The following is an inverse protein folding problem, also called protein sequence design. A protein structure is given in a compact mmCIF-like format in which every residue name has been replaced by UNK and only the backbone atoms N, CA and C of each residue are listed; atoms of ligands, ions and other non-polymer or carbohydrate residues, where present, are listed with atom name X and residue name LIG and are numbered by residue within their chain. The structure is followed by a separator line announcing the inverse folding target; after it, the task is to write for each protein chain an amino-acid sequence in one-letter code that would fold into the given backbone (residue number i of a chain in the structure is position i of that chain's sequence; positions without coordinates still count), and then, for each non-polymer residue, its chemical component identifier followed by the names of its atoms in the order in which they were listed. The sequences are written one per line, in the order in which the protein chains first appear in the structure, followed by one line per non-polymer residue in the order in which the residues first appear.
data_IF_051877508258
#
_entry.id   IF_051877508258
#
_cell.length_a   1.000
_cell.length_b   1.000
_cell.length_c   1.000
_cell.angle_alpha   90.00
_cell.angle_beta   90.00
_cell.angle_gamma   90.00
#
_symmetry.space_group_name_H-M   'P 1'
#
loop_
_entity.id
_entity.type
_entity.pdbx_description
1 polymer ?
#
# COMPACT_ATOMS: atom_id res chain seq x y z
N UNK A 1 62.98 -7.77 10.48
CA UNK A 1 61.93 -7.98 9.23
C UNK A 1 60.64 -8.18 10.13
N UNK A 2 59.84 -6.97 9.56
CA UNK A 2 58.43 -6.90 10.28
C UNK A 2 58.12 -5.52 10.69
N UNK A 3 57.90 -4.59 9.76
CA UNK A 3 57.07 -3.30 10.06
C UNK A 3 55.44 -3.32 9.84
N UNK A 4 54.15 -3.18 10.28
CA UNK A 4 53.11 -3.45 10.04
C UNK A 4 52.33 -1.90 9.94
N UNK A 5 52.51 -1.54 8.36
CA UNK A 5 51.70 -0.59 7.68
C UNK A 5 50.55 -0.34 8.21
N UNK A 6 50.15 0.40 8.80
CA UNK A 6 48.56 1.02 9.09
C UNK A 6 48.01 1.60 7.76
N UNK A 7 46.98 0.99 7.48
CA UNK A 7 46.25 1.34 6.13
C UNK A 7 44.78 1.55 6.31
N UNK A 8 45.31 3.20 6.54
CA UNK A 8 43.50 3.77 6.92
C UNK A 8 42.79 3.08 5.39
N UNK A 9 41.98 2.49 6.04
CA UNK A 9 40.81 2.21 5.51
C UNK A 9 39.91 3.13 5.47
N UNK A 10 39.91 3.87 4.79
CA UNK A 10 39.29 5.21 4.09
C UNK A 10 37.54 4.46 4.06
N UNK A 11 36.53 4.70 4.84
CA UNK A 11 35.39 4.28 4.71
C UNK A 11 35.14 5.19 3.53
N UNK A 12 34.95 4.17 2.24
CA UNK A 12 34.00 4.77 0.72
C UNK A 12 32.62 4.90 1.35
N UNK A 13 32.51 6.02 1.25
CA UNK A 13 30.67 6.14 1.62
C UNK A 13 30.59 5.31 -0.26
N UNK A 14 29.54 4.17 0.01
CA UNK A 14 29.58 3.44 -0.77
C UNK A 14 27.65 2.51 -0.40
N UNK A 15 26.70 3.41 -0.75
CA UNK A 15 25.82 2.73 -1.02
C UNK A 15 24.81 4.06 -1.49
N UNK A 16 24.41 5.03 -2.18
CA UNK A 16 23.80 5.90 -2.83
C UNK A 16 23.02 5.35 -4.36
N UNK A 17 22.26 3.63 -4.19
CA UNK A 17 21.76 3.33 -5.25
C UNK A 17 20.19 3.22 -4.43
N UNK A 18 19.69 4.11 -4.99
CA UNK A 18 17.77 3.94 -4.76
C UNK A 18 17.64 3.49 -5.61
N UNK A 19 16.72 2.02 -4.61
CA UNK A 19 16.20 1.02 -5.27
C UNK A 19 14.69 1.42 -6.62
N UNK A 20 15.07 1.28 -7.62
CA UNK A 20 13.46 1.95 -8.65
C UNK A 20 12.21 1.93 -7.89
N UNK A 21 11.79 1.27 -6.82
CA UNK A 21 10.90 1.12 -6.30
C UNK A 21 10.72 1.93 -5.17
N UNK A 22 11.32 2.44 -4.60
CA UNK A 22 12.07 3.48 -3.52
C UNK A 22 11.33 4.78 -4.12
N UNK A 23 12.08 4.96 -5.24
CA UNK A 23 12.15 6.18 -6.18
C UNK A 23 10.17 6.18 -6.71
N UNK A 24 9.12 5.24 -7.46
CA UNK A 24 8.23 5.49 -7.59
C UNK A 24 7.53 5.15 -6.58
N UNK A 25 7.70 4.82 -4.93
CA UNK A 25 6.63 5.06 -4.03
C UNK A 25 6.70 6.86 -3.50
N UNK A 26 8.36 7.34 -3.29
CA UNK A 26 8.19 8.76 -2.98
C UNK A 26 7.72 9.50 -4.42
N UNK A 27 7.46 9.17 -5.03
CA UNK A 27 6.80 10.13 -6.67
C UNK A 27 5.24 9.85 -6.43
N UNK A 28 5.10 8.23 -6.01
CA UNK A 28 3.80 8.51 -6.22
C UNK A 28 3.08 9.15 -4.89
N UNK A 29 3.73 8.82 -3.75
CA UNK A 29 3.31 9.33 -2.36
C UNK A 29 3.54 11.42 -2.50
N UNK A 30 3.95 11.71 -3.28
CA UNK A 30 4.40 13.63 -3.77
C UNK A 30 3.26 13.80 -4.51
N UNK A 31 2.69 12.62 -4.79
CA UNK A 31 1.11 13.19 -5.68
C UNK A 31 -0.53 12.50 -4.75
N UNK A 32 -0.10 12.44 -3.32
CA UNK A 32 -1.05 11.84 -2.61
C UNK A 32 -1.00 13.23 -1.80
N UNK A 33 -1.94 14.11 -1.59
CA UNK A 33 -2.20 15.05 -0.58
C UNK A 33 -2.44 14.92 1.15
N UNK A 34 -3.15 13.78 1.16
CA UNK A 34 -3.61 13.43 2.17
C UNK A 34 -3.78 11.59 2.38
N UNK A 35 -2.56 11.15 3.68
CA UNK A 35 -2.45 9.86 3.43
C UNK A 35 -3.62 9.83 5.07
N UNK A 36 -4.43 8.42 4.73
CA UNK A 36 -5.08 8.11 6.74
C UNK A 36 -5.41 6.70 6.23
N UNK A 37 -4.18 6.44 7.53
CA UNK A 37 -4.68 4.94 8.10
C UNK A 37 -5.58 4.75 9.35
N UNK A 38 -6.81 3.79 8.92
CA UNK A 38 -7.68 3.36 9.78
C UNK A 38 -7.09 1.88 10.45
N UNK A 39 -7.14 1.70 12.04
CA UNK A 39 -6.49 1.05 12.50
C UNK A 39 -7.62 0.72 13.65
N UNK A 40 -7.51 -0.13 13.58
CA UNK A 40 -8.01 -1.73 15.00
C UNK A 40 -7.40 -2.59 15.65
N UNK A 41 -7.68 -1.59 17.00
CA UNK A 41 -7.35 -2.67 18.46
C UNK A 41 -7.56 -4.24 18.39
N UNK A 42 -8.92 -4.54 17.59
CA UNK A 42 -9.54 -5.85 17.63
C UNK A 42 -10.23 -6.11 16.39
N UNK A 43 -10.18 -7.46 15.95
CA UNK A 43 -11.22 -7.46 14.65
C UNK A 43 -12.56 -7.39 15.07
N UNK A 44 -13.38 -7.46 14.01
CA UNK A 44 -15.02 -7.45 13.74
C UNK A 44 -15.44 -5.88 14.64
N UNK A 45 -14.70 -4.91 15.01
CA UNK A 45 -15.04 -3.65 14.69
C UNK A 45 -15.35 -2.51 13.88
N UNK A 46 -15.59 -3.07 12.60
CA UNK A 46 -16.11 -2.74 11.41
C UNK A 46 -15.23 -1.52 11.32
N UNK A 47 -13.92 -1.52 11.30
CA UNK A 47 -12.93 -1.02 11.10
C UNK A 47 -12.95 -0.47 8.81
N UNK A 48 -13.10 -1.40 8.20
CA UNK A 48 -12.93 -1.58 7.06
C UNK A 48 -14.39 -0.75 6.79
N UNK A 49 -15.65 -1.38 7.26
CA UNK A 49 -16.86 -0.74 6.44
C UNK A 49 -16.40 1.02 6.75
N UNK A 50 -15.55 1.23 7.65
CA UNK A 50 -15.53 2.92 8.22
C UNK A 50 -14.57 3.35 7.21
N UNK A 51 -13.42 2.59 7.07
CA UNK A 51 -12.57 3.03 5.99
C UNK A 51 -13.57 3.33 4.05
N UNK A 52 -14.01 2.09 3.69
CA UNK A 52 -15.41 2.53 2.62
C UNK A 52 -15.90 3.44 2.84
N UNK A 53 -16.33 3.75 3.73
CA UNK A 53 -17.79 4.75 4.04
C UNK A 53 -17.18 5.94 4.26
N UNK A 54 -16.30 5.97 4.58
CA UNK A 54 -15.25 7.54 4.65
C UNK A 54 -14.66 7.75 2.98
N UNK A 55 -14.22 6.68 2.52
CA UNK A 55 -13.96 6.92 0.86
C UNK A 55 -14.80 7.61 0.34
N UNK A 56 -16.18 6.75 -0.15
CA UNK A 56 -17.30 7.23 -0.88
C UNK A 56 -17.61 8.65 -0.32
N UNK A 57 -17.48 9.77 1.10
CA UNK A 57 -17.82 10.43 1.56
C UNK A 57 -17.25 11.32 1.15
N UNK A 58 -16.21 10.74 0.98
CA UNK A 58 -15.04 11.82 0.23
C UNK A 58 -15.36 12.17 -0.91
N UNK A 59 -15.23 11.18 -2.27
CA UNK A 59 -15.73 10.73 -3.32
C UNK A 59 -17.09 11.63 -3.38
N UNK A 60 -17.61 12.00 -2.91
CA UNK A 60 -19.02 11.97 -3.24
C UNK A 60 -19.16 13.92 -3.01
N UNK A 61 -17.80 14.17 -2.31
CA UNK A 61 -17.97 15.42 -2.02
C UNK A 61 -17.04 16.24 -3.10
N UNK A 62 -16.65 15.21 -4.07
CA UNK A 62 -15.39 15.82 -5.45
C UNK A 62 -14.59 15.20 -4.82
N UNK A 63 -13.85 15.22 -4.01
CA UNK A 63 -12.47 14.48 -4.01
C UNK A 63 -11.79 13.48 -4.60
N UNK A 64 -10.34 13.27 -5.33
CA UNK A 64 -10.04 12.52 -5.68
C UNK A 64 -9.51 10.97 -4.58
N UNK A 65 -9.55 10.05 -4.33
CA UNK A 65 -9.73 9.36 -3.32
C UNK A 65 -9.25 8.04 -4.02
N UNK A 66 -8.23 7.45 -3.45
CA UNK A 66 -7.45 6.25 -3.43
C UNK A 66 -8.22 5.24 -2.07
N UNK A 67 -8.52 4.09 -2.33
CA UNK A 67 -9.02 3.33 -0.86
C UNK A 67 -7.99 1.76 -1.41
N UNK A 68 -6.95 1.83 0.11
CA UNK A 68 -6.08 0.45 -0.42
C UNK A 68 -6.26 -0.28 1.01
N UNK A 69 -6.78 -1.60 0.63
CA UNK A 69 -7.08 -2.68 1.66
C UNK A 69 -5.24 -3.58 1.87
N UNK A 70 -4.90 -3.82 3.08
CA UNK A 70 -4.14 -4.46 3.05
C UNK A 70 -4.13 -5.37 4.21
N UNK A 71 -6.00 -5.77 4.28
CA UNK A 71 -5.80 -6.51 5.34
C UNK A 71 -6.22 -8.10 4.38
N UNK A 72 -5.94 -9.26 4.40
CA UNK A 72 -5.85 -10.16 3.65
C UNK A 72 -7.08 -11.30 4.79
N UNK A 73 -7.52 -11.08 5.46
CA UNK A 73 -8.22 -11.75 6.51
C UNK A 73 -9.77 -11.55 6.75
N UNK A 74 -9.84 -10.21 5.97
CA UNK A 74 -11.21 -9.16 6.54
C UNK A 74 -12.41 -9.30 5.36
N UNK A 75 -13.01 -8.78 5.56
CA UNK A 75 -14.39 -8.82 4.72
C UNK A 75 -13.87 -7.73 3.35
N UNK A 76 -14.00 -8.43 2.16
CA UNK A 76 -13.43 -8.27 0.86
C UNK A 76 -13.44 -6.04 0.14
N UNK A 77 -13.44 -5.28 0.47
CA UNK A 77 -13.29 -4.21 -0.26
C UNK A 77 -14.02 -4.08 -1.46
N UNK A 78 -12.83 -5.18 -2.10
CA UNK A 78 -13.73 -5.69 -3.68
C UNK A 78 -14.88 -6.21 -3.43
N UNK A 79 -15.33 -6.78 -2.39
CA UNK A 79 -16.73 -7.69 -2.56
C UNK A 79 -17.90 -5.94 -2.09
N UNK A 80 -17.66 -5.29 -0.90
CA UNK A 80 -18.18 -4.46 -0.60
C UNK A 80 -18.16 -3.15 -1.86
N UNK A 81 -17.60 -2.80 -2.74
CA UNK A 81 -17.77 -1.96 -3.87
C UNK A 81 -18.52 -2.99 -4.92
N UNK A 82 -19.07 -4.54 -4.88
CA UNK A 82 -19.24 -5.34 -5.76
C UNK A 82 -18.71 -5.37 -7.27
N UNK A 83 -16.94 -5.06 -7.13
CA UNK A 83 -16.02 -5.83 -8.14
C UNK A 83 -16.11 -7.26 -8.40
N UNK A 84 -15.75 -7.57 -9.49
CA UNK A 84 -15.56 -8.92 -9.94
C UNK A 84 -13.92 -8.73 -11.11
N UNK A 85 -13.49 -9.40 -10.92
CA UNK A 85 -12.71 -9.32 -11.30
C UNK A 85 -10.92 -9.54 -10.72
N UNK A 86 -9.64 -9.25 -11.65
CA UNK A 86 -8.31 -9.34 -10.98
C UNK A 86 -8.29 -8.06 -11.28
N UNK A 87 -6.95 -7.50 -10.97
CA UNK A 87 -6.37 -5.98 -11.59
C UNK A 87 -5.85 -6.10 -12.84
N UNK A 88 -6.36 -5.15 -13.63
CA UNK A 88 -5.12 -5.20 -14.99
C UNK A 88 -4.30 -4.88 -15.12
N UNK A 89 -3.42 -4.47 -15.91
CA UNK A 89 -1.93 -3.61 -16.34
C UNK A 89 -2.13 -2.60 -17.00
N UNK A 90 -2.05 -1.71 -16.68
CA UNK A 90 -1.64 -0.44 -17.33
C UNK A 90 -0.65 -0.16 -18.26
N UNK A 91 -0.72 0.21 -19.73
CA UNK A 91 0.23 0.60 -21.10
C UNK A 91 1.88 0.99 -20.38
N UNK A 92 1.72 1.43 -18.75
CA UNK A 92 2.82 1.63 -18.12
C UNK A 92 3.51 0.46 -17.69
N UNK A 93 3.07 -0.76 -17.33
CA UNK A 93 3.26 -2.11 -16.41
C UNK A 93 3.27 -1.92 -14.99
N UNK A 94 2.19 -0.91 -14.94
CA UNK A 94 1.27 -0.50 -13.64
C UNK A 94 -0.09 -1.08 -13.48
N UNK A 95 -0.32 -1.58 -12.14
CA UNK A 95 -1.82 -1.79 -12.11
C UNK A 95 -2.50 -0.59 -11.82
N UNK A 96 -3.92 -1.37 -12.97
CA UNK A 96 -4.90 -0.36 -13.13
C UNK A 96 -5.74 -0.54 -11.39
N UNK A 97 -6.31 0.57 -10.81
CA UNK A 97 -7.22 0.22 -9.41
C UNK A 97 -8.61 -0.27 -10.08
N UNK A 98 -9.15 -0.84 -9.31
CA UNK A 98 -10.53 -0.93 -9.88
C UNK A 98 -11.22 0.56 -9.72
N UNK A 99 -11.87 0.93 -10.20
CA UNK A 99 -12.70 2.04 -10.45
C UNK A 99 -14.03 2.10 -9.52
N UNK A 100 -14.77 2.37 -8.43
CA UNK A 100 -15.75 2.52 -8.46
C UNK A 100 -16.58 3.55 -8.83
N UNK A 101 -16.12 4.89 -8.77
CA UNK A 101 -16.32 5.76 -9.62
C UNK A 101 -15.72 6.64 -10.14
N UNK A 102 -16.10 7.89 -10.58
CA UNK A 102 -15.14 8.70 -11.22
C UNK A 102 -14.18 9.36 -10.59
N UNK A 103 -14.10 9.54 -8.98
CA UNK A 103 -13.84 10.03 -7.56
C UNK A 103 -13.21 8.77 -7.19
N UNK A 104 -13.61 7.79 -7.00
CA UNK A 104 -12.97 6.11 -6.09
C UNK A 104 -12.62 5.68 -7.11
N UNK A 105 -11.50 5.12 -6.57
CA UNK A 105 -10.79 4.26 -6.84
C UNK A 105 -9.87 3.57 -5.77
N UNK A 106 -9.90 1.74 -5.92
CA UNK A 106 -9.55 0.92 -4.86
C UNK A 106 -8.37 0.10 -5.58
N UNK A 107 -7.90 -0.67 -4.52
CA UNK A 107 -6.68 -1.99 -4.68
C UNK A 107 -6.99 -2.45 -3.19
N UNK A 108 -6.74 -3.77 -3.61
CA UNK A 108 -6.76 -4.93 -2.65
C UNK A 108 -6.04 -5.84 -2.89
N UNK A 109 -5.23 -6.45 -1.63
CA UNK A 109 -4.45 -7.81 -1.74
C UNK A 109 -5.20 -8.61 -1.77
N UNK A 110 -6.03 -9.07 -1.66
CA UNK A 110 -7.10 -9.85 -2.61
C UNK A 110 -6.81 -10.00 -3.91
N UNK A 111 -6.97 -8.65 -4.48
CA UNK A 111 -6.93 -9.04 -6.15
C UNK A 111 -5.61 -9.51 -6.69
N UNK A 112 -5.06 -9.72 -5.86
CA UNK A 112 -3.76 -10.12 -6.60
C UNK A 112 -3.07 -11.21 -6.33
N UNK A 113 -3.97 -12.02 -5.36
CA UNK A 113 -3.89 -13.44 -5.28
C UNK A 113 -5.26 -14.64 -6.20
N UNK A 114 -4.55 -15.07 -7.12
CA UNK A 114 -5.59 -15.83 -7.61
C UNK A 114 -6.07 -17.30 -7.31
N UNK A 115 -5.37 -17.88 -6.15
CA UNK A 115 -5.91 -18.63 -5.15
C UNK A 115 -6.06 -18.36 -3.64
N UNK A 116 -7.21 -18.49 -3.44
CA UNK A 116 -8.06 -17.84 -1.83
C UNK A 116 -7.35 -18.52 -0.65
N UNK A 117 -7.20 -20.17 -1.32
CA UNK A 117 -6.53 -21.07 -0.24
C UNK A 117 -5.19 -21.30 -0.33
N UNK A 118 -4.23 -20.25 -0.67
CA UNK A 118 -3.36 -20.06 -0.34
C UNK A 118 -3.04 -18.99 0.86
N UNK A 119 -2.93 -20.05 1.83
CA UNK A 119 -2.67 -19.11 3.31
C UNK A 119 -1.56 -18.80 3.36
N UNK A 120 -1.37 -17.56 2.88
CA UNK A 120 0.14 -17.20 3.19
C UNK A 120 0.44 -16.60 4.32
N UNK A 121 1.00 -16.87 5.27
CA UNK A 121 1.81 -16.06 6.35
C UNK A 121 2.23 -15.67 6.25
N UNK A 122 1.29 -13.68 6.87
CA UNK A 122 1.77 -12.63 6.84
C UNK A 122 2.63 -12.41 7.33
N UNK A 123 3.92 -12.31 7.63
CA UNK A 123 4.92 -11.74 8.74
C UNK A 123 5.04 -9.89 8.78
N UNK A 124 5.58 -9.27 9.69
CA UNK A 124 5.52 -7.34 9.41
C UNK A 124 6.39 -7.48 8.14
N UNK A 125 7.55 -7.94 7.66
CA UNK A 125 8.24 -7.46 6.42
C UNK A 125 7.30 -7.61 5.17
N UNK A 126 6.66 -8.80 5.03
CA UNK A 126 5.94 -8.66 3.70
C UNK A 126 5.14 -8.16 3.22
N UNK A 127 4.00 -7.49 4.55
CA UNK A 127 2.96 -6.50 4.79
C UNK A 127 3.54 -5.28 4.62
N UNK A 128 4.42 -4.93 5.13
CA UNK A 128 5.51 -3.46 4.33
C UNK A 128 5.22 -3.63 2.92
N UNK A 129 6.33 -4.33 2.50
CA UNK A 129 6.70 -4.65 1.36
C UNK A 129 5.11 -4.62 0.40
N UNK A 130 4.50 -5.00 0.38
CA UNK A 130 3.10 -5.29 -0.13
C UNK A 130 2.34 -3.36 0.10
N UNK A 131 2.62 -3.09 0.73
CA UNK A 131 2.39 -1.73 0.99
C UNK A 131 2.88 -1.03 0.16
N UNK A 132 4.16 -1.12 0.04
CA UNK A 132 5.05 -0.22 -1.02
C UNK A 132 5.35 -0.16 -2.31
N UNK A 133 4.75 -1.76 -2.37
CA UNK A 133 4.56 -2.06 -4.22
C UNK A 133 3.07 -1.53 -4.72
N UNK A 134 2.20 -1.69 -3.58
CA UNK A 134 1.15 -0.79 -4.01
C UNK A 134 1.13 1.01 -4.37
N UNK A 135 1.63 1.23 -3.42
CA UNK A 135 2.55 2.83 -3.51
C UNK A 135 2.65 2.77 -4.96
N UNK A 136 3.66 2.70 -5.04
CA UNK A 136 4.96 2.52 -6.17
C UNK A 136 4.25 1.98 -7.50
N UNK A 137 3.63 0.59 -7.34
CA UNK A 137 3.23 0.32 -8.92
C UNK A 137 1.53 0.12 -9.38
N UNK A 138 0.68 0.87 -8.56
CA UNK A 138 -0.26 1.67 -8.83
C UNK A 138 -0.59 2.50 -9.58
N UNK A 139 -1.38 2.79 -10.45
CA UNK A 139 -1.85 3.82 -10.95
C UNK A 139 -2.51 4.65 -10.10
N UNK A 140 -1.90 5.57 -9.43
CA UNK A 140 -3.10 6.28 -8.69
C UNK A 140 -3.09 7.47 -9.59
N UNK A 141 -2.39 8.14 -9.79
CA UNK A 141 -2.38 9.25 -10.70
C UNK A 141 -2.31 10.50 -9.09
N UNK A 142 -3.01 11.83 -9.32
CA UNK A 142 -3.29 12.33 -8.17
C UNK A 142 -4.05 12.31 -7.43
N UNK A 143 -3.83 11.96 -6.13
CA UNK A 143 -5.24 11.84 -5.15
C UNK A 143 -4.98 13.14 -4.34
N UNK A 144 -6.68 13.62 -3.75
CA UNK A 144 -6.69 14.30 -2.78
C UNK A 144 -6.84 13.85 -1.30
N UNK A 145 -6.97 11.98 -1.10
CA UNK A 145 -6.97 11.42 0.09
C UNK A 145 -6.98 9.82 -0.93
N UNK A 146 -5.38 9.22 0.15
CA UNK A 146 -5.94 7.76 0.26
C UNK A 146 -5.69 7.48 1.27
N UNK A 147 -6.40 6.40 1.77
CA UNK A 147 -7.39 5.77 2.40
C UNK A 147 -7.04 4.73 2.48
N UNK A 148 -5.90 3.90 3.92
CA UNK A 148 -5.78 2.61 3.86
C UNK A 148 -6.24 1.81 5.14
N UNK A 149 -6.91 0.88 4.66
CA UNK A 149 -7.37 -0.35 5.47
C UNK A 149 -6.04 -1.10 6.52
N UNK A 150 -5.77 -1.30 7.32
CA UNK A 150 -5.47 -1.53 7.85
C UNK A 150 -5.43 -2.99 8.55
N UNK A 151 -4.50 -4.36 8.91
CA UNK A 151 -5.00 -5.23 9.72
C UNK A 151 -5.15 -5.24 10.90
N UNK A 152 -6.65 -5.87 11.55
CA UNK A 152 -6.51 -5.58 12.91
C UNK A 152 -5.46 -5.74 14.25
N UNK A 153 -5.80 -5.63 15.24
CA UNK A 153 -4.29 -5.63 16.08
C UNK A 153 -3.58 -4.07 15.98
N UNK A 154 -2.88 -4.08 17.08
CA UNK A 154 -1.79 -3.05 17.40
C UNK A 154 -0.02 -3.36 17.50
N UNK A 155 0.16 -4.59 16.63
CA UNK A 155 1.02 -5.79 16.72
C UNK A 155 2.58 -4.93 16.11
N UNK A 156 3.14 -4.15 16.64
CA UNK A 156 4.68 -4.02 16.59
C UNK A 156 4.52 -3.21 14.71
N UNK A 157 3.78 -2.51 14.56
CA UNK A 157 3.55 -2.00 13.42
C UNK A 157 4.57 -0.67 13.57
N UNK A 158 5.79 -0.63 13.12
CA UNK A 158 6.79 0.94 13.13
C UNK A 158 5.80 1.83 12.05
N UNK A 159 5.54 2.66 12.65
CA UNK A 159 5.25 3.63 11.85
C UNK A 159 5.97 4.64 11.23
N UNK A 160 6.59 3.52 10.10
CA UNK A 160 7.93 4.53 9.35
C UNK A 160 7.46 4.67 7.87
N UNK A 161 7.01 6.01 7.89
CA UNK A 161 6.75 6.42 6.72
C UNK A 161 7.79 7.36 5.85
#
# INVERSE_FOLDING_TARGET
MGECQKTSCSISDQKNSQDPLDLSVKDSLNRIKNKIIVMSGKGGVGKTSVSVNLSIALANKGFKVGLMDVDLHGPDIPRMLGFKGMLDLSKNQKLNPMKYSENLKAVSIESLTADKDDAIIWRGPIKHSTIRQFIGEVEWGELDYLIIDSPPGTGDEPLTV
#
